data_IF_642199222625
#
_entry.id   IF_642199222625
#
_cell.length_a   1.000
_cell.length_b   1.000
_cell.length_c   1.000
_cell.angle_alpha   90.00
_cell.angle_beta   90.00
_cell.angle_gamma   90.00
#
_symmetry.space_group_name_H-M   'P 1'
#
loop_
_entity.id
_entity.type
_entity.pdbx_description
1 polymer ?
#
# COMPACT_ATOMS: atom_id res chain seq x y z
N UNK A 1 -19.40 11.42 2.97
CA UNK A 1 -18.39 12.76 2.62
C UNK A 1 -18.18 13.83 3.75
N UNK A 2 -18.59 13.59 5.06
CA UNK A 2 -19.17 14.29 5.83
C UNK A 2 -17.73 14.60 6.84
N UNK A 3 -16.79 13.66 6.66
CA UNK A 3 -15.27 13.70 7.43
C UNK A 3 -14.83 14.82 6.70
N UNK A 4 -14.79 16.09 5.83
CA UNK A 4 -14.29 16.68 5.36
C UNK A 4 -12.98 15.64 4.17
N UNK A 5 -13.19 14.79 3.69
CA UNK A 5 -12.41 13.99 2.80
C UNK A 5 -12.82 14.41 1.18
N UNK A 6 -12.06 15.05 0.25
CA UNK A 6 -12.81 15.43 -1.03
C UNK A 6 -12.03 13.89 -2.46
N UNK A 7 -13.35 13.32 -2.91
CA UNK A 7 -13.31 12.71 -3.97
C UNK A 7 -12.42 13.01 -5.36
N UNK A 8 -11.25 12.55 -5.33
CA UNK A 8 -10.91 12.61 -6.63
C UNK A 8 -10.93 11.76 -7.90
N UNK A 9 -10.99 11.07 -7.87
CA UNK A 9 -11.45 9.56 -8.80
C UNK A 9 -11.84 8.29 -8.26
N UNK A 10 -12.82 7.86 -8.82
CA UNK A 10 -12.91 6.31 -8.83
C UNK A 10 -12.77 5.10 -9.85
N UNK A 11 -12.30 4.26 -9.70
CA UNK A 11 -11.84 3.48 -10.49
C UNK A 11 -12.44 2.02 -10.33
N UNK A 12 -13.31 1.10 -11.18
CA UNK A 12 -13.76 0.00 -11.30
C UNK A 12 -12.77 -1.04 -11.61
N UNK A 13 -12.13 -2.14 -10.98
CA UNK A 13 -11.06 -3.10 -11.69
C UNK A 13 -11.82 -4.01 -11.73
N UNK A 14 -12.91 -4.06 -11.52
CA UNK A 14 -14.51 -5.50 -12.00
C UNK A 14 -13.92 -6.76 -10.83
N UNK A 15 -15.22 -7.20 -11.33
CA UNK A 15 -15.16 -8.45 -9.82
C UNK A 15 -14.25 -9.47 -10.74
N UNK A 16 -13.61 -10.17 -9.73
CA UNK A 16 -12.50 -11.06 -9.73
C UNK A 16 -12.51 -12.37 -8.80
N UNK A 17 -12.25 -13.40 -9.10
CA UNK A 17 -11.99 -14.56 -7.67
C UNK A 17 -10.94 -13.95 -6.93
N UNK A 18 -11.14 -14.24 -5.61
CA UNK A 18 -10.02 -13.78 -4.35
C UNK A 18 -9.00 -14.73 -4.93
N UNK A 19 -7.47 -14.70 -4.61
CA UNK A 19 -6.26 -14.91 -4.38
C UNK A 19 -6.70 -16.01 -3.82
N UNK A 20 -7.59 -16.20 -2.75
CA UNK A 20 -7.60 -16.72 -1.50
C UNK A 20 -9.25 -16.63 -0.46
N UNK A 21 -9.42 -17.48 -0.12
CA UNK A 21 -10.81 -17.30 0.73
C UNK A 21 -10.57 -16.44 1.49
N UNK A 22 -11.60 -15.41 1.74
CA UNK A 22 -11.51 -14.51 2.81
C UNK A 22 -13.25 -14.44 3.91
N UNK A 23 -12.72 -14.52 5.24
CA UNK A 23 -14.00 -14.73 6.17
C UNK A 23 -13.95 -13.41 6.48
N UNK A 24 -15.08 -12.30 6.33
CA UNK A 24 -15.77 -11.60 6.98
C UNK A 24 -16.91 -11.65 7.10
N UNK A 25 -17.12 -10.56 8.33
CA UNK A 25 -18.53 -10.51 8.70
C UNK A 25 -19.60 -11.76 8.30
N UNK A 26 -18.89 -13.06 9.19
CA UNK A 26 -19.60 -14.45 9.29
C UNK A 26 -19.44 -15.40 7.99
N UNK A 27 -19.20 -14.28 7.04
CA UNK A 27 -19.45 -15.17 5.87
C UNK A 27 -17.79 -15.27 5.13
N UNK A 28 -17.93 -16.37 4.29
CA UNK A 28 -16.49 -16.70 3.49
C UNK A 28 -16.39 -16.34 1.81
N UNK A 29 -16.07 -15.73 1.87
CA UNK A 29 -15.68 -14.90 0.01
C UNK A 29 -14.72 -15.68 -1.04
N UNK A 30 -15.38 -16.21 -2.04
CA UNK A 30 -14.19 -16.29 -3.21
C UNK A 30 -14.21 -15.59 -4.60
N UNK A 31 -15.13 -14.31 -4.44
CA UNK A 31 -15.16 -13.59 -5.48
C UNK A 31 -15.53 -12.24 -4.97
N UNK A 32 -15.28 -11.23 -5.70
CA UNK A 32 -14.92 -9.93 -4.88
C UNK A 32 -15.01 -8.74 -6.53
N UNK A 33 -15.61 -7.43 -6.03
CA UNK A 33 -15.85 -6.45 -6.27
C UNK A 33 -14.08 -5.74 -5.64
N UNK A 34 -13.30 -5.24 -6.88
CA UNK A 34 -12.35 -4.22 -6.83
C UNK A 34 -12.24 -3.24 -7.14
N UNK A 35 -12.19 -1.93 -6.06
CA UNK A 35 -12.54 -0.67 -6.28
C UNK A 35 -10.91 0.26 -5.81
N UNK A 36 -10.64 0.92 -6.54
CA UNK A 36 -10.34 2.09 -6.21
C UNK A 36 -10.58 3.36 -6.57
N UNK A 37 -10.14 4.29 -4.92
CA UNK A 37 -11.29 5.36 -5.14
C UNK A 37 -9.49 6.32 -4.23
N UNK A 38 -9.77 7.16 -5.23
CA UNK A 38 -8.60 8.54 -5.38
C UNK A 38 -9.28 9.85 -4.04
N UNK A 39 -8.41 10.04 -3.03
CA UNK A 39 -9.04 11.07 -2.61
C UNK A 39 -8.15 11.97 -1.46
N UNK A 40 -8.64 13.10 -0.98
CA UNK A 40 -7.48 13.81 -0.36
C UNK A 40 -8.50 13.97 1.25
N UNK A 41 -7.71 13.59 2.34
CA UNK A 41 -7.98 14.05 3.57
C UNK A 41 -7.08 14.43 4.47
N UNK A 42 -7.86 15.06 5.60
CA UNK A 42 -7.14 15.10 7.34
C UNK A 42 -5.94 13.63 7.47
N UNK A 43 -5.32 13.25 7.78
CA UNK A 43 -4.59 12.05 8.81
C UNK A 43 -5.64 11.60 9.58
N UNK A 44 -5.91 12.85 10.26
CA UNK A 44 -6.96 12.19 11.47
C UNK A 44 -8.33 11.44 11.13
N UNK A 45 -8.88 11.82 9.81
CA UNK A 45 -9.85 11.12 9.08
C UNK A 45 -9.86 9.75 8.64
N UNK A 46 -8.26 9.45 8.56
CA UNK A 46 -8.46 8.31 7.83
C UNK A 46 -8.82 7.13 8.85
N UNK A 47 -7.87 7.10 9.90
CA UNK A 47 -8.35 5.93 10.97
C UNK A 47 -10.24 5.84 11.01
N UNK A 48 -10.88 7.23 10.82
CA UNK A 48 -12.54 6.93 11.29
C UNK A 48 -13.15 6.62 10.05
N UNK A 49 -12.42 6.63 8.23
CA UNK A 49 -12.96 6.14 7.41
C UNK A 49 -12.76 4.65 7.75
N UNK A 50 -11.36 4.08 7.83
CA UNK A 50 -11.32 2.12 8.31
C UNK A 50 -12.59 1.72 9.40
N UNK A 51 -12.55 2.57 10.56
CA UNK A 51 -13.79 2.36 11.51
C UNK A 51 -15.36 2.10 10.55
N UNK A 52 -15.17 3.13 9.94
CA UNK A 52 -16.83 2.99 9.45
C UNK A 52 -16.82 1.84 7.98
N UNK A 53 -15.65 2.00 7.47
CA UNK A 53 -15.71 0.45 6.88
C UNK A 53 -15.70 -0.58 7.09
N UNK A 54 -14.95 -1.20 8.31
CA UNK A 54 -14.95 -2.44 9.06
C UNK A 54 -16.34 -3.16 9.48
N UNK A 55 -17.10 -1.50 9.83
CA UNK A 55 -18.71 -2.44 10.59
C UNK A 55 -19.39 -2.65 8.98
N UNK A 56 -19.52 -2.19 8.07
CA UNK A 56 -20.13 -2.30 6.17
C UNK A 56 -20.02 -3.64 6.15
N UNK A 57 -20.99 -4.41 6.32
CA UNK A 57 -20.87 -5.61 5.70
C UNK A 57 -20.67 -6.13 4.46
N UNK A 58 -20.89 -5.27 4.04
CA UNK A 58 -20.73 -5.36 1.86
C UNK A 58 -19.20 -5.31 1.73
N UNK A 59 -18.72 -4.33 2.28
CA UNK A 59 -17.05 -4.72 1.99
C UNK A 59 -16.30 -5.51 2.89
N UNK A 60 -15.36 -6.34 2.01
CA UNK A 60 -14.55 -8.07 2.64
C UNK A 60 -13.28 -7.50 3.52
N UNK A 61 -12.86 -5.91 2.59
CA UNK A 61 -11.51 -6.18 3.25
C UNK A 61 -11.24 -4.34 2.92
N UNK A 62 -11.21 -3.32 3.58
CA UNK A 62 -11.02 -1.77 3.30
C UNK A 62 -9.56 -1.89 3.40
N UNK A 63 -9.07 -0.98 2.55
CA UNK A 63 -7.33 -0.72 2.95
C UNK A 63 -7.41 0.77 2.33
N UNK A 64 -6.85 1.26 3.38
CA UNK A 64 -5.96 3.05 2.60
C UNK A 64 -4.88 2.97 2.64
N UNK A 65 -4.28 3.35 1.45
CA UNK A 65 -2.53 3.94 1.52
C UNK A 65 -2.06 4.72 0.35
N UNK A 66 -1.26 5.52 1.13
CA UNK A 66 -0.51 6.78 0.32
C UNK A 66 -0.75 6.66 -1.13
N UNK A 67 -1.24 7.43 -1.78
CA UNK A 67 -1.57 7.10 -3.47
C UNK A 67 0.13 7.21 -3.48
N UNK A 68 0.29 6.43 -4.98
CA UNK A 68 1.81 5.87 -5.67
C UNK A 68 2.32 7.63 -6.04
N UNK A 69 1.58 8.07 -6.75
CA UNK A 69 1.89 9.41 -7.92
C UNK A 69 2.18 10.55 -6.16
N UNK A 70 2.07 10.13 -5.17
CA UNK A 70 2.38 11.30 -4.02
C UNK A 70 4.40 10.84 -3.43
N UNK A 71 5.09 9.67 -4.20
CA UNK A 71 6.25 9.82 -3.82
C UNK A 71 7.19 9.89 -5.34
N UNK A 72 7.95 10.86 -5.23
CA UNK A 72 8.97 11.38 -6.40
C UNK A 72 9.60 10.12 -6.69
N UNK A 73 9.54 9.67 -7.93
CA UNK A 73 10.03 8.18 -8.43
C UNK A 73 11.69 9.24 -8.54
N UNK A 74 13.03 8.56 -8.18
CA UNK A 74 14.28 9.09 -7.93
C UNK A 74 14.65 8.04 -9.43
N UNK A 75 15.86 8.82 -10.19
CA UNK A 75 16.31 8.48 -10.95
C UNK A 75 17.20 7.35 -10.47
N UNK A 76 16.87 6.20 -11.23
CA UNK A 76 18.14 5.26 -11.15
C UNK A 76 19.11 5.03 -11.87
N UNK A 77 20.41 4.87 -11.50
CA UNK A 77 21.34 5.30 -12.57
C UNK A 77 22.03 3.92 -13.07
N UNK A 78 21.31 2.33 -12.21
CA UNK A 78 21.65 1.34 -12.36
C UNK A 78 22.65 1.09 -11.59
N UNK A 79 23.32 -0.60 -11.12
CA UNK A 79 24.00 -1.44 -10.86
C UNK A 79 25.71 -0.17 -10.96
N UNK A 80 25.81 -0.02 -9.70
CA UNK A 80 26.93 0.51 -9.52
C UNK A 80 28.48 -0.51 -8.96
N UNK A 81 29.05 -0.92 -9.76
CA UNK A 81 30.69 -1.16 -9.82
C UNK A 81 30.69 -0.98 -8.24
N UNK A 82 30.60 -2.15 -7.53
CA UNK A 82 31.24 -1.77 -5.99
C UNK A 82 32.83 -2.39 -5.57
N UNK A 83 33.93 -1.85 -5.49
CA UNK A 83 35.57 -2.21 -5.82
C UNK A 83 35.63 -3.00 -4.26
N UNK A 84 36.20 -4.06 -4.20
CA UNK A 84 36.66 -4.77 -3.56
C UNK A 84 36.82 -3.54 -2.02
N UNK A 85 36.77 -3.86 -1.12
CA UNK A 85 37.11 -2.64 0.33
C UNK A 85 38.57 -3.17 0.84
N UNK A 86 39.52 -2.27 0.46
CA UNK A 86 40.84 -2.38 0.98
C UNK A 86 40.69 -1.47 2.11
N UNK A 87 42.54 -1.97 2.84
CA UNK A 87 42.82 -1.37 4.09
C UNK A 87 42.06 -1.84 5.44
N UNK A 88 40.95 -3.45 5.23
CA UNK A 88 40.43 -3.79 5.96
C UNK A 88 41.25 -4.12 7.48
N UNK A 89 42.65 -3.83 6.95
CA UNK A 89 43.83 -4.60 8.26
C UNK A 89 44.61 -4.12 7.74
N UNK A 90 45.22 -3.52 9.34
CA UNK A 90 46.77 -2.79 9.48
C UNK A 90 47.41 -3.69 8.87
N UNK A 91 48.34 -2.96 8.25
CA UNK A 91 49.34 -3.53 7.50
C UNK A 91 50.29 -4.32 8.37
N UNK A 92 50.53 -5.92 8.61
CA UNK A 92 51.23 -6.10 9.29
C UNK A 92 52.67 -6.52 8.67
N UNK A 93 53.17 -6.37 9.28
CA UNK A 93 54.88 -6.78 8.63
C UNK A 93 54.91 -8.55 8.65
N UNK A 94 54.76 -9.12 7.67
CA UNK A 94 54.93 -10.39 7.41
C UNK A 94 56.60 -10.84 7.18
N UNK A 95 57.31 -11.73 8.03
CA UNK A 95 58.40 -11.90 7.88
C UNK A 95 58.85 -12.90 6.79
#
# INVERSE_FOLDING_TARGET
>A
MDRGAIVRNLENLGERALPYKISAHSQQHWRGGYFLVDFYAPPTAVESILDHLSRDIDVIRPNVVKHPLTQEVKQCKGMFPVPLEEKLYAPKKRK
#
